data_IF_455687041143
#
_entry.id   IF_455687041143
#
_cell.length_a   1.000
_cell.length_b   1.000
_cell.length_c   1.000
_cell.angle_alpha   90.00
_cell.angle_beta   90.00
_cell.angle_gamma   90.00
#
_symmetry.space_group_name_H-M   'P 1'
#
loop_
_entity.id
_entity.type
_entity.pdbx_description
1 polymer ?
#
# COMPACT_ATOMS: atom_id res chain seq x y z
N UNK A 1 12.97 9.89 1.77
CA UNK A 1 12.32 9.29 0.20
C UNK A 1 12.47 10.53 -0.79
N UNK A 2 12.89 10.52 -1.80
CA UNK A 2 12.92 11.72 -2.68
C UNK A 2 11.21 11.39 -3.47
N UNK A 3 10.84 12.38 -3.83
CA UNK A 3 10.03 12.14 -4.83
C UNK A 3 9.67 11.46 -5.72
N UNK A 4 10.99 11.17 -6.74
CA UNK A 4 10.85 9.96 -7.64
C UNK A 4 10.78 8.52 -6.83
N UNK A 5 11.51 8.34 -6.06
CA UNK A 5 11.64 7.12 -5.38
C UNK A 5 10.22 6.79 -5.06
N UNK A 6 9.06 7.65 -4.58
CA UNK A 6 7.49 7.38 -3.83
C UNK A 6 6.61 7.31 -5.45
N UNK A 7 7.74 7.93 -6.13
CA UNK A 7 6.23 7.74 -7.41
C UNK A 7 6.73 6.03 -8.26
N UNK A 8 8.08 6.07 -8.84
CA UNK A 8 8.40 5.20 -8.96
C UNK A 8 8.02 3.59 -7.94
N UNK A 9 8.06 4.32 -6.96
CA UNK A 9 7.36 2.53 -6.31
C UNK A 9 5.75 2.59 -6.27
N UNK A 10 5.13 3.87 -6.45
CA UNK A 10 3.70 4.09 -6.90
C UNK A 10 2.86 2.90 -8.11
N UNK A 11 4.32 3.57 -9.18
CA UNK A 11 4.18 2.93 -10.68
C UNK A 11 4.12 1.56 -10.56
N UNK A 12 5.32 0.97 -9.39
CA UNK A 12 5.37 -0.72 -9.43
C UNK A 12 4.16 -1.06 -9.10
N UNK A 13 3.93 -0.93 -7.68
CA UNK A 13 2.67 -1.42 -7.35
C UNK A 13 1.71 -1.44 -8.42
N UNK A 14 1.11 -0.16 -8.94
CA UNK A 14 0.33 -0.86 -9.99
C UNK A 14 0.32 -1.95 -10.80
N UNK A 15 1.70 -1.58 -11.67
CA UNK A 15 1.80 -2.80 -12.31
C UNK A 15 1.66 -4.14 -11.88
N UNK A 16 2.44 -4.23 -10.66
CA UNK A 16 2.18 -5.61 -9.98
C UNK A 16 0.29 -5.55 -10.00
N UNK A 17 -0.62 -4.97 -9.81
CA UNK A 17 -1.90 -5.28 -9.26
C UNK A 17 -2.04 -5.50 -10.80
N UNK A 18 -2.11 -5.04 -11.70
CA UNK A 18 -2.53 -4.96 -13.05
C UNK A 18 -1.76 -6.30 -13.94
N UNK A 19 -0.72 -6.58 -13.29
CA UNK A 19 -0.20 -7.78 -13.51
C UNK A 19 -1.02 -9.26 -13.16
N UNK A 20 -0.95 -9.03 -11.58
CA UNK A 20 -1.92 -10.02 -10.88
C UNK A 20 -2.95 -10.51 -11.50
N UNK A 21 -3.56 -9.49 -11.60
CA UNK A 21 -5.48 -9.30 -11.85
C UNK A 21 -5.59 -10.06 -12.77
N UNK A 22 -4.79 -9.82 -14.39
CA UNK A 22 -4.39 -10.04 -15.66
C UNK A 22 -4.60 -11.74 -15.62
N UNK A 23 -3.57 -12.33 -14.51
CA UNK A 23 -3.36 -13.65 -14.27
C UNK A 23 -4.33 -13.99 -13.78
N UNK A 24 -4.33 -14.17 -12.53
CA UNK A 24 -5.71 -14.62 -12.02
C UNK A 24 -7.30 -14.44 -12.40
N UNK A 25 -8.02 -13.45 -13.85
CA UNK A 25 -8.75 -13.34 -14.58
C UNK A 25 -8.26 -14.43 -15.31
N UNK A 26 -7.51 -14.83 -15.81
CA UNK A 26 -6.74 -15.61 -16.75
C UNK A 26 -7.68 -16.64 -16.06
N UNK A 27 -6.78 -17.40 -14.82
CA UNK A 27 -6.86 -18.67 -13.93
C UNK A 27 -8.14 -19.40 -13.53
N UNK A 28 -8.91 -18.22 -13.32
CA UNK A 28 -10.41 -18.30 -13.29
C UNK A 28 -11.05 -18.81 -14.48
N UNK A 29 -10.45 -18.58 -15.80
CA UNK A 29 -11.41 -18.57 -16.60
C UNK A 29 -10.93 -20.24 -17.49
N UNK A 30 -10.22 -21.15 -16.65
CA UNK A 30 -9.53 -22.32 -17.33
C UNK A 30 -10.69 -23.61 -16.63
N UNK A 31 -11.84 -22.70 -15.99
CA UNK A 31 -12.70 -24.10 -15.81
C UNK A 31 -12.60 -24.90 -14.59
N UNK A 32 -12.51 -25.73 -14.07
CA UNK A 32 -12.34 -26.95 -12.90
C UNK A 32 -10.84 -26.62 -12.97
N UNK A 33 -10.71 -25.84 -11.59
CA UNK A 33 -9.46 -25.50 -11.06
C UNK A 33 -9.09 -26.53 -9.52
N UNK A 34 -8.14 -27.46 -9.74
CA UNK A 34 -7.46 -28.28 -8.54
C UNK A 34 -7.63 -27.46 -7.32
N UNK A 35 -7.57 -27.91 -6.53
CA UNK A 35 -8.02 -27.41 -4.71
C UNK A 35 -6.61 -26.30 -4.49
N UNK A 36 -5.13 -27.16 -4.97
CA UNK A 36 -4.24 -26.63 -4.84
C UNK A 36 -3.88 -25.19 -5.46
N UNK A 37 -4.60 -24.89 -6.74
CA UNK A 37 -4.78 -23.93 -7.81
C UNK A 37 -5.86 -23.03 -7.09
N UNK A 38 -6.56 -23.58 -6.31
CA UNK A 38 -7.74 -22.46 -5.78
C UNK A 38 -6.79 -21.79 -4.61
N UNK A 39 -5.94 -22.12 -3.92
CA UNK A 39 -5.14 -21.67 -2.85
C UNK A 39 -3.91 -20.78 -3.59
N UNK A 40 -3.68 -21.15 -4.61
CA UNK A 40 -2.51 -19.72 -5.47
C UNK A 40 -3.88 -18.68 -5.75
N UNK A 41 -4.77 -19.04 -6.35
CA UNK A 41 -5.51 -17.91 -6.67
C UNK A 41 -6.09 -16.88 -4.94
N UNK A 42 -6.49 -17.23 -4.09
CA UNK A 42 -6.94 -16.93 -3.21
C UNK A 42 -5.70 -16.08 -2.64
N UNK A 43 -4.20 -16.72 -2.32
CA UNK A 43 -2.83 -15.96 -2.26
C UNK A 43 -2.77 -14.39 -3.14
N UNK A 44 -2.63 -14.70 -4.45
CA UNK A 44 -2.46 -14.25 -5.12
C UNK A 44 -3.72 -13.13 -5.52
N UNK A 45 -5.11 -13.11 -5.21
CA UNK A 45 -5.88 -12.10 -5.08
C UNK A 45 -5.65 -11.21 -3.47
N UNK A 46 -5.74 -12.19 -2.62
CA UNK A 46 -5.02 -11.17 -1.40
C UNK A 46 -3.62 -10.52 -1.33
N UNK A 47 -2.59 -11.04 -1.97
CA UNK A 47 -1.21 -9.56 -2.62
C UNK A 47 -1.83 -8.80 -3.38
N UNK A 48 -2.87 -9.30 -4.19
CA UNK A 48 -3.15 -7.68 -5.33
C UNK A 48 -4.36 -6.79 -4.04
N UNK A 49 -5.28 -7.54 -3.09
CA UNK A 49 -5.69 -6.60 -2.19
C UNK A 49 -5.03 -5.54 -1.21
N UNK A 50 -3.20 -5.94 -0.92
CA UNK A 50 -2.41 -5.46 0.04
C UNK A 50 -1.99 -4.84 -1.11
N UNK A 51 -1.42 -5.32 -2.14
CA UNK A 51 -0.64 -3.68 -3.01
C UNK A 51 -1.94 -2.66 -3.59
N UNK A 52 -3.02 -2.82 -3.17
CA UNK A 52 -3.99 -1.64 -3.86
C UNK A 52 -4.14 -0.83 -2.11
N UNK A 53 -3.89 -1.92 -1.25
CA UNK A 53 -4.07 -1.00 0.11
C UNK A 53 -2.44 -0.19 0.17
N UNK A 54 -1.54 -0.59 -0.01
CA UNK A 54 -0.19 -0.02 0.07
C UNK A 54 -0.35 1.06 -1.12
N UNK A 55 -0.66 1.08 -2.11
CA UNK A 55 -0.55 2.49 -3.19
C UNK A 55 -1.57 3.13 -2.83
N UNK A 56 -2.63 2.76 -2.17
CA UNK A 56 -3.88 3.83 -2.21
C UNK A 56 -2.80 4.87 -1.07
N UNK A 57 -2.80 4.55 -0.05
CA UNK A 57 -1.99 5.13 1.10
C UNK A 57 -0.81 6.30 0.83
N UNK A 58 -0.02 5.46 0.14
CA UNK A 58 1.01 6.19 -0.58
C UNK A 58 0.40 7.16 -1.68
N UNK A 59 -0.29 7.15 -2.23
CA UNK A 59 -0.92 8.41 -2.84
C UNK A 59 -1.21 9.28 -2.24
N UNK A 60 -1.95 8.99 -1.00
CA UNK A 60 -2.50 10.03 -0.21
C UNK A 60 -1.34 10.52 0.33
N UNK A 61 -0.66 9.91 1.14
CA UNK A 61 0.82 10.58 1.47
C UNK A 61 1.51 11.42 0.39
N UNK A 62 1.51 11.16 -0.75
CA UNK A 62 2.10 11.71 -1.47
C UNK A 62 1.18 13.30 -2.33
N UNK A 63 0.01 12.98 -2.47
CA UNK A 63 -0.82 14.57 -2.62
C UNK A 63 -0.77 15.33 -1.26
N UNK A 64 -0.57 14.94 -0.19
CA UNK A 64 -0.22 15.47 1.05
C UNK A 64 0.65 16.59 1.35
N UNK A 65 2.13 15.76 0.67
CA UNK A 65 3.20 16.10 0.93
C UNK A 65 3.22 17.46 -0.52
N UNK A 66 2.62 17.23 -1.34
CA UNK A 66 2.54 18.43 -2.95
C UNK A 66 1.36 19.48 -2.02
N UNK A 67 0.97 19.19 -1.37
CA UNK A 67 -0.13 20.12 -1.02
C UNK A 67 0.39 20.90 0.72
N UNK A 68 1.23 20.77 1.31
CA UNK A 68 1.39 21.34 2.32
C UNK A 68 2.86 21.53 2.89
N UNK A 69 3.92 21.87 1.31
CA UNK A 69 5.52 22.06 1.12
C UNK A 69 6.27 21.78 2.23
N UNK A 70 5.37 20.79 3.55
CA UNK A 70 6.42 20.15 4.29
C UNK A 70 7.37 19.18 4.08
N UNK A 71 8.61 19.55 3.79
CA UNK A 71 9.49 18.29 3.74
C UNK A 71 9.54 17.76 4.91
N UNK A 72 8.80 16.60 5.21
CA UNK A 72 8.72 15.70 6.55
C UNK A 72 10.45 15.20 6.09
N UNK A 73 11.45 15.53 7.37
CA UNK A 73 12.46 14.50 7.27
C UNK A 73 12.32 12.97 7.41
N UNK A 74 12.20 12.17 6.00
CA UNK A 74 12.09 11.01 6.65
C UNK A 74 13.00 10.22 6.77
N UNK A 75 13.28 9.40 7.90
CA UNK A 75 14.07 8.43 8.09
C UNK A 75 13.08 7.00 6.89
N UNK A 76 14.24 7.48 6.22
CA UNK A 76 13.91 6.45 4.62
C UNK A 76 13.19 5.35 5.19
N UNK A 77 12.43 4.76 4.90
CA UNK A 77 12.63 3.45 4.42
C UNK A 77 13.33 3.28 3.30
N UNK A 78 14.21 2.23 4.26
CA UNK A 78 15.70 1.62 3.34
C UNK A 78 15.49 1.36 2.34
N UNK A 79 16.04 2.69 1.04
CA UNK A 79 15.69 2.40 -0.41
C UNK A 79 15.89 1.08 -0.86
N UNK A 80 17.22 0.27 -0.35
CA UNK A 80 17.24 -1.53 -0.87
C UNK A 80 15.78 -2.34 -0.35
N UNK A 81 15.39 -2.32 0.82
CA UNK A 81 14.24 -2.96 0.50
C UNK A 81 12.89 -2.58 -0.14
N UNK A 82 12.63 -1.52 -0.61
CA UNK A 82 11.65 -1.30 -1.78
C UNK A 82 12.38 -1.52 -2.88
N UNK A 83 13.32 -1.25 -3.48
CA UNK A 83 14.30 -1.96 -4.29
C UNK A 83 13.94 -3.43 -4.60
N UNK A 84 14.50 -4.14 -3.72
CA UNK A 84 13.81 -5.77 -3.23
C UNK A 84 12.72 -6.28 -3.37
N UNK A 85 11.57 -5.64 -2.50
CA UNK A 85 10.06 -5.81 -2.63
C UNK A 85 9.50 -5.88 -4.25
N UNK A 86 10.13 -4.53 -4.63
CA UNK A 86 9.48 -4.27 -6.82
C UNK A 86 10.01 -5.21 -7.01
N UNK A 87 11.34 -5.72 -7.41
CA UNK A 87 11.77 -7.11 -7.73
C UNK A 87 11.33 -8.54 -7.41
N UNK A 88 10.90 -8.63 -5.92
CA UNK A 88 10.11 -9.71 -5.61
C UNK A 88 8.62 -9.64 -6.81
N UNK A 89 8.09 -8.70 -6.71
CA UNK A 89 6.67 -8.41 -7.06
C UNK A 89 7.05 -8.51 -8.97
N UNK A 90 8.02 -7.81 -9.33
CA UNK A 90 8.04 -8.16 -10.91
C UNK A 90 8.66 -9.80 -10.98
N UNK A 91 9.04 -10.22 -9.99
CA UNK A 91 9.29 -12.11 -10.28
C UNK A 91 8.27 -12.52 -10.17
N UNK A 92 7.00 -12.52 -9.04
CA UNK A 92 5.92 -13.28 -9.32
C UNK A 92 5.04 -12.82 -10.38
N UNK A 93 5.12 -11.58 -10.93
CA UNK A 93 4.42 -11.30 -12.08
C UNK A 93 4.88 -12.28 -13.00
N UNK A 94 6.42 -11.92 -13.23
CA UNK A 94 6.68 -12.96 -15.00
C UNK A 94 6.41 -14.40 -14.11
N UNK A 95 6.46 -15.16 -13.13
CA UNK A 95 6.44 -16.18 -13.06
C UNK A 95 4.60 -16.63 -13.26
N UNK A 96 4.07 -15.67 -12.81
CA UNK A 96 2.89 -15.70 -13.54
C UNK A 96 2.02 -16.04 -15.09
N UNK A 97 2.59 -15.32 -15.56
CA UNK A 97 2.92 -14.89 -16.77
C UNK A 97 3.31 -16.35 -17.67
N UNK A 98 4.36 -16.93 -16.84
CA UNK A 98 4.74 -17.63 -17.59
C UNK A 98 3.99 -18.89 -17.15
N UNK A 99 3.36 -18.80 -16.32
CA UNK A 99 2.46 -20.42 -15.71
C UNK A 99 1.13 -19.95 -16.70
N UNK A 100 0.89 -18.99 -16.92
CA UNK A 100 -0.13 -18.46 -18.00
C UNK A 100 -0.27 -18.90 -19.24
N UNK A 101 0.93 -18.50 -20.08
CA UNK A 101 1.04 -19.17 -21.43
C UNK A 101 1.63 -20.94 -21.31
N UNK A 102 2.21 -21.26 -20.16
CA UNK A 102 2.50 -22.81 -20.76
C UNK A 102 1.29 -23.26 -20.53
N UNK A 103 0.10 -22.70 -19.85
CA UNK A 103 -1.29 -23.22 -19.58
C UNK A 103 -2.11 -23.00 -21.02
N UNK A 104 -1.60 -21.85 -21.40
CA UNK A 104 -2.68 -21.64 -23.05
C UNK A 104 -1.61 -22.43 -24.33
N UNK A 105 -0.54 -22.65 -24.10
CA UNK A 105 0.06 -23.16 -25.59
C UNK A 105 0.01 -24.83 -25.67
N UNK A 106 -1.60 -25.20 -24.98
CA UNK A 106 -2.10 -26.40 -25.48
C UNK A 106 -3.06 -26.49 -26.64
N UNK A 107 -3.55 -25.37 -27.12
CA UNK A 107 -4.20 -25.36 -28.36
C UNK A 107 -4.10 -25.43 -29.37
N UNK A 108 -2.69 -26.54 -29.82
CA UNK A 108 -2.24 -26.61 -31.35
C UNK A 108 -2.10 -28.25 -31.65
N UNK A 109 -3.66 -28.11 -31.73
CA UNK A 109 -4.13 -29.83 -32.55
C UNK A 109 -5.83 -29.90 -32.95
N UNK A 110 -6.30 -29.18 -33.83
CA UNK A 110 -7.26 -30.33 -34.48
C UNK A 110 -8.74 -29.52 -34.25
N UNK A 111 -8.88 -28.90 -32.79
CA UNK A 111 -10.21 -28.62 -32.78
C UNK A 111 -11.35 -27.40 -33.23
N UNK A 112 -11.99 -28.14 -34.30
CA UNK A 112 -13.24 -26.81 -34.50
C UNK A 112 -13.58 -26.27 -33.43
N UNK A 113 -13.53 -24.64 -33.68
CA UNK A 113 -14.14 -23.66 -32.63
C UNK A 113 -15.47 -23.78 -32.73
N UNK A 114 -15.98 -24.52 -31.62
CA UNK A 114 -17.10 -24.55 -31.59
C UNK A 114 -17.54 -23.13 -30.08
N UNK A 115 -18.49 -22.31 -30.40
CA UNK A 115 -18.74 -21.04 -29.12
C UNK A 115 -18.92 -22.33 -28.30
N UNK A 116 -18.73 -21.45 -26.66
CA UNK A 116 -19.07 -22.01 -25.85
C UNK A 116 -17.60 -23.45 -24.77
N UNK A 117 -17.04 -23.70 -25.53
CA UNK A 117 -16.03 -24.12 -24.53
C UNK A 117 -15.46 -23.65 -23.21
N UNK A 118 -15.47 -24.40 -22.34
CA UNK A 118 -14.36 -23.62 -21.41
C UNK A 118 -13.67 -24.06 -21.68
N UNK A 119 -11.86 -23.27 -21.16
CA UNK A 119 -10.34 -23.53 -21.71
C UNK A 119 -10.44 -24.60 -20.73
N UNK A 120 -10.93 -26.05 -21.02
CA UNK A 120 -10.65 -26.29 -19.82
C UNK A 120 -9.02 -27.69 -20.12
N UNK A 121 -8.31 -27.82 -18.61
CA UNK A 121 -6.67 -27.70 -19.07
C UNK A 121 -6.95 -29.06 -18.43
N UNK A 122 -5.95 -30.18 -19.31
CA UNK A 122 -6.03 -31.81 -18.40
C UNK A 122 -5.42 -31.98 -17.18
N UNK A 123 -5.86 -32.43 -16.74
CA UNK A 123 -5.06 -33.36 -15.41
C UNK A 123 -3.91 -33.49 -15.52
N UNK A 124 -3.55 -34.05 -16.43
CA UNK A 124 -1.29 -34.39 -16.30
C UNK A 124 -0.90 -33.09 -15.93
N UNK A 125 -1.40 -31.99 -17.02
CA UNK A 125 -0.76 -30.60 -17.16
C UNK A 125 -0.80 -30.27 -16.20
N UNK A 126 -2.27 -29.93 -15.27
CA UNK A 126 -2.44 -29.44 -13.65
C UNK A 126 -1.27 -30.27 -12.87
N UNK A 127 -0.44 -31.67 -13.09
CA UNK A 127 -0.05 -32.35 -12.33
C UNK A 127 1.91 -32.03 -12.41
N UNK A 128 1.73 -31.33 -14.17
CA UNK A 128 3.27 -30.82 -14.47
C UNK A 128 3.62 -30.18 -14.16
N UNK A 129 2.39 -29.29 -13.76
CA UNK A 129 2.59 -27.22 -13.11
C UNK A 129 2.76 -27.42 -11.55
N UNK A 130 2.38 -28.70 -11.02
CA UNK A 130 2.71 -28.74 -9.25
C UNK A 130 3.27 -27.76 -8.32
N UNK A 131 4.85 -28.36 -9.35
CA UNK A 131 5.97 -27.73 -8.32
C UNK A 131 6.25 -26.22 -8.62
N UNK A 132 5.68 -25.72 -9.82
CA UNK A 132 5.37 -24.37 -10.48
C UNK A 132 4.77 -23.52 -9.39
N UNK A 133 3.38 -23.59 -9.03
CA UNK A 133 2.06 -23.30 -8.65
C UNK A 133 2.84 -23.09 -7.09
N UNK A 134 3.24 -23.76 -6.48
CA UNK A 134 3.41 -24.06 -4.89
C UNK A 134 4.52 -23.26 -4.90
N UNK A 135 5.98 -22.88 -5.67
CA UNK A 135 6.98 -21.57 -5.56
C UNK A 135 6.33 -20.91 -6.27
N UNK A 136 5.43 -20.84 -6.57
CA UNK A 136 4.72 -18.94 -7.13
C UNK A 136 3.58 -18.41 -5.88
N UNK A 137 3.11 -19.75 -4.95
CA UNK A 137 2.89 -19.42 -4.46
C UNK A 137 3.44 -18.86 -2.98
N UNK A 138 4.63 -19.58 -2.72
CA UNK A 138 5.25 -19.45 -1.69
C UNK A 138 5.70 -17.78 -2.12
N UNK A 139 5.94 -17.21 -2.97
CA UNK A 139 6.74 -16.14 -3.37
C UNK A 139 5.47 -15.54 -3.08
N UNK A 140 4.34 -14.97 -3.64
CA UNK A 140 3.56 -14.23 -4.07
C UNK A 140 2.98 -14.30 -2.30
N UNK A 141 2.64 -15.44 -1.28
CA UNK A 141 2.73 -14.83 0.38
C UNK A 141 4.28 -14.61 0.97
N UNK A 142 5.11 -14.92 0.36
CA UNK A 142 6.83 -14.14 0.99
C UNK A 142 6.17 -12.56 0.98
N UNK A 143 6.24 -12.01 -0.68
CA UNK A 143 6.26 -10.60 -0.88
C UNK A 143 4.72 -9.67 -0.76
N UNK A 144 3.69 -10.71 -0.41
CA UNK A 144 2.83 -10.21 0.77
C UNK A 144 3.07 -9.86 2.22
N UNK A 145 3.69 -11.00 2.56
CA UNK A 145 3.96 -10.39 4.39
C UNK A 145 5.10 -9.46 4.66
N UNK A 146 6.13 -9.59 3.29
CA UNK A 146 7.12 -8.32 3.51
C UNK A 146 6.59 -6.86 3.12
N UNK A 147 5.80 -6.95 2.18
CA UNK A 147 5.06 -5.58 1.63
C UNK A 147 3.76 -4.93 2.87
N UNK A 148 3.02 -6.06 3.78
CA UNK A 148 2.39 -6.09 4.74
C UNK A 148 3.37 -5.46 5.85
N UNK A 149 4.53 -5.99 6.35
CA UNK A 149 5.68 -5.53 7.50
C UNK A 149 6.03 -4.15 7.31
N UNK A 150 6.32 -4.06 5.77
CA UNK A 150 7.34 -2.54 5.37
C UNK A 150 6.30 -1.71 5.32
N UNK A 151 4.86 -1.79 5.14
CA UNK A 151 3.89 -1.02 5.22
C UNK A 151 3.32 -0.53 6.68
N UNK A 152 3.49 -2.00 7.59
CA UNK A 152 2.64 -1.59 9.12
C UNK A 152 3.73 -0.35 9.73
N UNK A 153 5.26 -0.74 9.14
CA UNK A 153 5.99 0.06 9.88
C UNK A 153 5.98 1.78 9.46
N UNK A 154 5.78 1.73 8.20
CA UNK A 154 5.37 2.70 7.15
C UNK A 154 4.14 3.76 7.93
N UNK A 155 3.61 2.96 8.27
CA UNK A 155 2.23 3.38 8.46
C UNK A 155 1.68 3.89 10.37
N UNK A 156 2.86 3.08 10.70
CA UNK A 156 3.25 3.42 12.16
C UNK A 156 4.19 4.37 12.33
N UNK A 157 5.34 4.35 11.72
CA UNK A 157 6.16 5.72 11.64
C UNK A 157 5.37 7.25 11.39
N UNK A 158 4.58 7.10 10.82
CA UNK A 158 3.81 8.26 10.28
C UNK A 158 2.70 8.77 11.35
N UNK A 159 2.13 7.68 11.56
CA UNK A 159 1.41 8.04 13.19
C UNK A 159 2.10 8.62 14.35
N UNK A 160 2.64 8.63 14.33
CA UNK A 160 4.15 8.73 15.58
C UNK A 160 4.56 10.48 15.29
N UNK A 161 4.64 10.37 13.86
CA UNK A 161 5.56 11.73 13.65
C UNK A 161 3.67 12.22 13.62
N UNK A 162 2.42 12.32 13.41
CA UNK A 162 1.40 13.21 13.28
C UNK A 162 1.06 13.39 14.83
N UNK A 163 0.95 12.07 15.79
CA UNK A 163 1.08 12.20 17.56
C UNK A 163 2.07 13.55 17.76
N UNK A 164 3.21 13.70 17.26
CA UNK A 164 4.59 14.53 17.42
C UNK A 164 3.62 15.98 17.56
N UNK A 165 3.75 16.26 16.43
CA UNK A 165 3.75 17.14 15.76
C UNK A 165 1.74 17.97 16.35
N UNK A 166 1.25 17.22 16.61
CA UNK A 166 -0.10 17.34 17.32
C UNK A 166 0.55 18.05 18.94
N UNK A 167 1.68 16.94 19.83
CA UNK A 167 1.86 17.56 20.73
C UNK A 167 2.62 18.50 20.97
N UNK A 168 3.61 18.83 19.93
CA UNK A 168 4.33 20.14 20.03
C UNK A 168 3.15 21.32 19.78
N UNK A 169 2.65 21.47 18.74
CA UNK A 169 1.27 22.43 18.65
C UNK A 169 0.34 22.62 20.26
N UNK A 170 0.37 21.33 20.73
CA UNK A 170 -0.28 21.81 22.07
C UNK A 170 0.49 22.33 22.89
N UNK A 171 1.81 21.94 23.02
CA UNK A 171 2.62 22.83 23.82
C UNK A 171 2.82 24.02 23.26
N UNK A 172 3.16 24.65 22.54
CA UNK A 172 3.16 25.63 21.71
C UNK A 172 2.00 26.81 22.70
N UNK A 173 0.67 26.27 21.82
CA UNK A 173 -0.29 26.51 22.36
C UNK A 173 -0.43 26.97 23.56
N UNK A 174 -0.17 26.04 24.57
CA UNK A 174 -0.29 26.24 26.50
C UNK A 174 0.97 27.01 26.73
N UNK A 175 1.72 27.12 25.82
CA UNK A 175 3.06 28.20 26.48
C UNK A 175 2.42 29.51 26.77
N UNK A 176 1.70 29.83 25.23
CA UNK A 176 1.26 31.38 24.36
C UNK A 176 0.43 31.54 24.91
N UNK A 177 -0.62 30.77 25.54
CA UNK A 177 -1.98 30.77 26.54
C UNK A 177 -1.40 31.39 28.45
N UNK A 178 -0.13 30.54 28.83
CA UNK A 178 0.07 30.95 29.76
C UNK A 178 1.04 32.08 29.62
N UNK A 179 1.61 32.59 29.02
CA UNK A 179 2.47 33.91 28.85
C UNK A 179 1.40 34.91 28.22
N UNK A 180 0.03 35.18 27.65
CA UNK A 180 -0.69 35.80 27.99
C UNK A 180 -1.61 35.93 29.06
N UNK A 181 -1.56 35.05 29.68
CA UNK A 181 -2.94 35.37 31.03
C UNK A 181 -0.99 36.00 32.49
N UNK A 182 -0.15 35.80 32.11
CA UNK A 182 1.22 36.26 33.01
C UNK A 182 0.84 37.61 32.66
N UNK A 183 1.10 38.00 31.58
CA UNK A 183 1.23 39.36 30.63
C UNK A 183 -0.16 40.42 31.29
N UNK A 184 -1.23 39.42 30.92
CA UNK A 184 -2.55 40.33 31.43
C UNK A 184 -2.30 40.77 33.21
N UNK A 185 -2.09 40.29 34.05
CA UNK A 185 -1.72 40.24 35.14
C UNK A 185 -0.63 40.98 35.99
N UNK A 186 0.02 41.70 34.53
CA UNK A 186 1.12 42.75 34.58
C UNK A 186 0.71 43.80 34.20
N UNK A 187 -0.08 44.07 33.33
CA UNK A 187 -0.97 44.87 32.77
C UNK A 187 -2.50 45.16 32.48
N UNK A 188 -3.35 45.25 32.94
CA UNK A 188 -4.83 44.90 33.42
C UNK A 188 -5.69 45.83 32.53
N UNK A 189 -5.38 47.19 31.85
CA UNK A 189 -5.73 47.90 30.74
C UNK A 189 -5.60 46.98 29.22
N UNK A 190 -5.07 45.67 29.18
CA UNK A 190 -4.80 44.99 28.18
C UNK A 190 -6.23 44.24 27.66
N UNK A 191 -6.77 44.19 28.60
CA UNK A 191 -7.69 42.66 29.52
C UNK A 191 -8.58 42.34 27.59
N UNK A 192 -9.38 43.47 26.81
CA UNK A 192 -10.38 43.18 26.05
C UNK A 192 -9.83 42.25 24.78
N UNK A 193 -8.66 42.94 24.75
CA UNK A 193 -8.00 42.40 23.03
C UNK A 193 -7.47 40.71 23.20
N UNK A 194 -6.94 40.66 24.51
CA UNK A 194 -6.18 39.48 25.33
C UNK A 194 -7.51 38.30 25.69
N UNK A 195 -8.35 38.64 26.23
CA UNK A 195 -9.38 37.93 26.10
C UNK A 195 -10.52 37.16 24.89
N UNK A 196 -10.34 37.82 23.77
CA UNK A 196 -10.47 37.10 22.35
C UNK A 196 -9.54 36.52 22.03
N UNK A 197 -8.06 36.55 21.71
CA UNK A 197 -6.92 35.49 21.87
C UNK A 197 -7.58 34.45 22.61
N UNK A 198 -7.74 34.17 24.02
CA UNK A 198 -7.75 33.48 24.86
C UNK A 198 -8.38 32.62 24.43
N UNK A 199 -9.79 33.27 24.09
CA UNK A 199 -11.31 32.50 23.99
C UNK A 199 -11.13 31.27 22.71
N UNK A 200 -10.43 31.87 21.81
CA UNK A 200 -10.08 31.30 20.48
C UNK A 200 -8.75 30.31 20.33
N UNK A 201 -7.74 30.21 21.55
CA UNK A 201 -6.81 29.15 21.42
C UNK A 201 -7.26 28.30 22.45
N UNK A 202 -8.05 28.90 23.42
CA UNK A 202 -9.07 27.91 24.26
C UNK A 202 -10.24 26.73 23.24
N UNK A 203 -10.45 27.59 21.96
CA UNK A 203 -11.05 26.86 21.35
C UNK A 203 -10.19 25.81 20.15
N UNK A 204 -9.73 26.19 19.79
CA UNK A 204 -8.38 25.56 19.35
C UNK A 204 -7.89 24.43 19.86
N UNK A 205 -7.36 24.14 21.39
CA UNK A 205 -7.13 23.40 21.72
C UNK A 205 -8.28 22.10 22.43
N UNK A 206 -9.21 22.50 22.53
CA UNK A 206 -10.60 21.70 21.95
C UNK A 206 -10.78 20.80 20.82
N UNK A 207 -10.41 21.84 19.95
CA UNK A 207 -10.74 20.77 18.83
C UNK A 207 -9.73 19.89 18.31
N UNK A 208 -8.56 20.17 19.03
CA UNK A 208 -7.41 19.12 18.57
C UNK A 208 -7.26 18.00 19.91
N UNK A 209 -7.95 17.82 20.96
CA UNK A 209 -8.46 16.85 22.09
C UNK A 209 -9.69 15.87 21.39
#
# INVERSE_FOLDING_TARGET
MDPLSATASIIALVQAAVGISKGVRFLRSLGQIPLEFSDLLNELSTLHAVIEQVEAALREWEALRTTTGHSANFRSVDPSKVLSLTGDLAQVIKELDSLCDRLKASKKRGEKQGYHEKKSVSKLRWQKEKGNIERLWHKARNSRELLSLCFSAFSSSQAQRHAKVTLDIQEVICTATENILELQKKNPEAEQGSQAILKQLQGSINQLR
#
